data_IF_060534092174
#
_entry.id   IF_060534092174
#
_cell.length_a   1.000
_cell.length_b   1.000
_cell.length_c   1.000
_cell.angle_alpha   90.00
_cell.angle_beta   90.00
_cell.angle_gamma   90.00
#
_symmetry.space_group_name_H-M   'P 1'
#
loop_
_entity.id
_entity.type
_entity.pdbx_description
1 polymer ?
#
# COMPACT_ATOMS: atom_id res chain seq x y z
N UNK A 1 46.53 4.82 -22.39
CA UNK A 1 44.75 4.83 -22.07
C UNK A 1 44.13 4.73 -23.21
N UNK A 2 42.83 3.77 -22.81
CA UNK A 2 42.51 2.86 -24.26
C UNK A 2 41.57 4.49 -25.18
N UNK A 3 41.38 4.57 -26.63
CA UNK A 3 40.94 5.74 -26.95
C UNK A 3 39.44 5.47 -26.68
N UNK A 4 38.59 4.03 -26.83
CA UNK A 4 37.18 3.95 -26.90
C UNK A 4 36.59 3.55 -24.77
N UNK A 5 37.52 3.22 -24.33
CA UNK A 5 37.34 3.73 -23.02
C UNK A 5 36.89 5.22 -22.95
N UNK A 6 37.81 6.28 -23.25
CA UNK A 6 37.69 7.50 -23.05
C UNK A 6 36.51 7.99 -23.73
N UNK A 7 35.86 7.63 -25.27
CA UNK A 7 34.75 8.04 -26.04
C UNK A 7 33.87 7.52 -25.05
N UNK A 8 33.50 5.94 -24.49
CA UNK A 8 32.42 5.36 -23.74
C UNK A 8 31.86 6.84 -22.31
N UNK A 9 33.15 6.56 -21.77
CA UNK A 9 32.81 7.91 -20.42
C UNK A 9 32.50 8.60 -20.48
N UNK A 10 32.35 9.69 -21.78
CA UNK A 10 32.36 10.78 -22.51
C UNK A 10 31.13 10.96 -22.87
N UNK A 11 30.36 9.46 -23.43
CA UNK A 11 28.84 9.63 -23.83
C UNK A 11 28.33 9.22 -22.70
N UNK A 12 28.68 8.65 -21.33
CA UNK A 12 28.05 8.13 -20.09
C UNK A 12 27.48 9.88 -19.66
N UNK A 13 28.59 10.26 -19.53
CA UNK A 13 28.84 11.90 -18.77
C UNK A 13 27.52 12.97 -19.27
N UNK A 14 27.71 12.63 -20.89
CA UNK A 14 26.67 13.58 -21.53
C UNK A 14 25.59 13.01 -21.24
N UNK A 15 24.95 11.50 -21.49
CA UNK A 15 23.58 11.40 -21.13
C UNK A 15 22.88 11.81 -19.91
N UNK A 16 23.95 11.40 -18.58
CA UNK A 16 23.45 11.93 -17.24
C UNK A 16 23.09 13.13 -16.96
N UNK A 17 24.30 14.10 -17.63
CA UNK A 17 24.22 15.91 -17.87
C UNK A 17 22.71 16.07 -18.64
N UNK A 18 22.32 15.37 -19.65
CA UNK A 18 21.23 15.84 -20.31
C UNK A 18 20.11 15.39 -19.47
N UNK A 19 19.89 14.00 -18.73
CA UNK A 19 18.64 13.68 -17.51
C UNK A 19 18.48 14.96 -16.87
N UNK A 20 19.81 15.17 -15.81
CA UNK A 20 19.43 16.46 -15.10
C UNK A 20 18.97 17.34 -15.40
N UNK A 21 19.37 18.06 -16.71
CA UNK A 21 18.45 18.99 -17.40
C UNK A 21 17.41 19.06 -17.55
N UNK A 22 16.72 17.84 -18.00
CA UNK A 22 15.58 17.73 -18.30
C UNK A 22 14.48 17.58 -17.44
N UNK A 23 15.73 17.07 -15.97
CA UNK A 23 14.78 16.93 -14.87
C UNK A 23 14.25 18.60 -14.65
N UNK A 24 15.43 18.89 -14.19
CA UNK A 24 15.15 20.67 -13.73
C UNK A 24 14.49 21.45 -14.34
N UNK A 25 14.61 21.09 -15.89
CA UNK A 25 13.05 22.06 -16.70
C UNK A 25 11.87 21.37 -16.56
N UNK A 26 11.41 20.11 -16.33
CA UNK A 26 10.06 19.24 -16.01
C UNK A 26 9.53 20.43 -14.80
N UNK A 27 11.15 20.64 -13.71
CA UNK A 27 10.58 21.04 -12.48
C UNK A 27 9.84 22.76 -12.71
N UNK A 28 10.94 23.39 -13.35
CA UNK A 28 10.47 24.29 -13.23
C UNK A 28 9.21 24.82 -14.38
N UNK A 29 8.40 24.25 -14.80
CA UNK A 29 7.51 24.21 -15.56
C UNK A 29 6.26 23.85 -14.85
N UNK A 30 6.06 22.82 -14.19
CA UNK A 30 5.48 22.74 -12.43
C UNK A 30 5.55 23.25 -11.47
N UNK A 31 6.39 24.37 -11.43
CA UNK A 31 6.53 25.23 -10.37
C UNK A 31 5.72 26.34 -10.64
N UNK A 32 5.80 26.15 -11.98
CA UNK A 32 5.23 27.86 -12.97
C UNK A 32 3.64 27.62 -13.16
N UNK A 33 3.61 26.56 -13.13
CA UNK A 33 1.69 26.29 -13.40
C UNK A 33 1.05 26.10 -12.04
N UNK A 34 1.59 26.00 -11.26
CA UNK A 34 0.85 26.36 -9.71
C UNK A 34 0.42 27.31 -8.85
N UNK A 35 -0.98 27.42 -8.99
CA UNK A 35 -1.46 29.36 -8.90
C UNK A 35 -1.30 30.18 -7.73
N UNK A 36 -0.91 31.28 -7.74
CA UNK A 36 -0.34 31.83 -6.75
C UNK A 36 -1.16 31.59 -5.46
N UNK A 37 -0.35 32.06 -4.13
CA UNK A 37 -1.28 31.46 -2.86
C UNK A 37 -2.33 32.62 -2.90
N UNK A 38 -3.29 32.89 -2.43
CA UNK A 38 -4.25 34.07 -2.06
C UNK A 38 -3.47 34.60 -0.55
N UNK A 39 -3.47 36.37 -1.32
CA UNK A 39 -2.62 37.09 -0.39
C UNK A 39 -3.50 37.18 1.55
N UNK A 40 -2.75 37.00 1.93
CA UNK A 40 -2.59 36.98 3.38
C UNK A 40 -3.30 38.19 4.02
N UNK A 41 -4.59 38.74 3.98
CA UNK A 41 -5.15 39.80 5.08
C UNK A 41 -5.15 39.46 6.48
N UNK A 42 -4.70 40.21 7.14
CA UNK A 42 -4.54 39.94 8.53
C UNK A 42 -6.40 39.94 9.01
N UNK A 43 -6.67 39.32 10.40
CA UNK A 43 -7.37 39.50 10.91
C UNK A 43 -6.90 38.51 12.47
N UNK A 44 -6.75 39.59 13.26
CA UNK A 44 -6.12 39.11 15.10
C UNK A 44 -7.33 38.90 15.64
N UNK A 45 -7.48 37.79 16.48
CA UNK A 45 -8.22 37.84 17.76
C UNK A 45 -9.51 38.34 18.42
N UNK A 46 -10.14 37.25 19.11
CA UNK A 46 -11.05 37.58 19.91
C UNK A 46 -10.84 35.93 20.77
N UNK A 47 -9.98 36.26 22.19
CA UNK A 47 -10.25 35.46 23.06
C UNK A 47 -11.38 34.53 23.68
N UNK A 48 -10.63 33.28 24.25
CA UNK A 48 -11.38 32.86 25.49
C UNK A 48 -12.58 32.38 25.44
N UNK A 49 -13.00 30.72 25.30
CA UNK A 49 -13.96 29.87 26.41
C UNK A 49 -13.30 28.19 25.90
N UNK A 50 -12.90 27.74 27.03
CA UNK A 50 -12.33 26.37 27.20
C UNK A 50 -13.09 25.23 27.10
N UNK A 51 -12.61 23.94 26.48
CA UNK A 51 -13.06 22.62 26.73
C UNK A 51 -14.03 22.54 25.22
N UNK A 52 -14.06 21.97 23.94
CA UNK A 52 -14.05 20.95 23.58
C UNK A 52 -13.74 20.83 22.28
N UNK A 53 -13.27 19.15 22.22
CA UNK A 53 -12.57 18.56 21.05
C UNK A 53 -14.23 17.73 20.28
N UNK A 54 -14.95 19.08 19.67
CA UNK A 54 -15.58 18.85 18.43
C UNK A 54 -15.07 17.67 17.55
N UNK A 55 -14.62 16.46 17.87
CA UNK A 55 -14.66 15.65 17.30
C UNK A 55 -15.87 14.89 16.31
N UNK A 56 -16.30 15.36 15.32
CA UNK A 56 -17.35 15.36 14.37
C UNK A 56 -17.49 13.63 14.10
N UNK A 57 -17.61 13.00 14.87
CA UNK A 57 -17.82 11.74 15.53
C UNK A 57 -19.35 11.09 15.24
N UNK A 58 -19.25 10.77 14.26
CA UNK A 58 -20.69 10.15 13.49
C UNK A 58 -21.22 8.92 15.38
N UNK A 59 -22.00 9.75 15.81
CA UNK A 59 -22.48 9.41 16.84
C UNK A 59 -22.80 8.02 17.48
N UNK A 60 -22.14 6.64 18.26
CA UNK A 60 -22.75 5.59 18.40
C UNK A 60 -21.48 5.64 20.22
N UNK A 61 -22.51 4.79 21.08
CA UNK A 61 -21.42 4.81 22.03
C UNK A 61 -21.97 3.19 22.81
N UNK A 62 -20.60 2.95 23.60
CA UNK A 62 -20.03 1.78 23.99
C UNK A 62 -20.95 1.53 25.00
N UNK A 63 -21.75 0.10 25.37
CA UNK A 63 -22.16 -0.52 26.37
C UNK A 63 -21.34 -1.65 27.66
N UNK A 64 -20.49 -1.77 27.59
CA UNK A 64 -19.52 -3.22 27.91
C UNK A 64 -18.81 -3.17 27.06
N UNK A 65 -18.93 -4.75 26.63
CA UNK A 65 -18.37 -4.86 24.96
C UNK A 65 -19.19 -4.79 23.83
N UNK A 66 -19.80 -4.30 23.54
CA UNK A 66 -20.59 -4.27 22.37
C UNK A 66 -21.14 -2.88 22.16
N UNK A 67 -20.78 -2.42 20.71
CA UNK A 67 -21.04 -1.05 20.26
C UNK A 67 -22.44 -0.71 19.65
N UNK A 68 -23.41 0.19 19.94
CA UNK A 68 -24.74 0.48 19.87
C UNK A 68 -24.41 2.49 18.95
N UNK A 69 -25.09 1.59 18.01
CA UNK A 69 -25.73 2.76 16.95
C UNK A 69 -26.32 3.59 17.38
N UNK A 70 -26.68 4.96 17.20
CA UNK A 70 -28.42 5.59 17.63
C UNK A 70 -29.19 5.31 16.58
N UNK A 71 -30.51 4.87 16.73
CA UNK A 71 -31.48 4.51 15.63
C UNK A 71 -32.08 5.84 14.99
N UNK A 72 -30.88 6.56 13.59
CA UNK A 72 -31.72 7.61 12.88
C UNK A 72 -33.19 6.87 12.26
N UNK A 73 -33.96 7.81 11.78
CA UNK A 73 -35.30 7.44 11.30
C UNK A 73 -35.24 7.66 9.98
N UNK A 74 -36.09 6.44 9.45
CA UNK A 74 -35.98 6.53 8.52
C UNK A 74 -36.39 7.69 7.14
N UNK A 75 -35.40 8.21 6.86
CA UNK A 75 -36.14 8.94 5.44
C UNK A 75 -36.12 8.20 4.12
N UNK A 76 -37.28 7.89 3.64
CA UNK A 76 -37.78 7.37 2.56
C UNK A 76 -38.21 9.04 1.47
N UNK A 77 -36.95 8.97 0.91
CA UNK A 77 -36.96 9.63 -0.39
C UNK A 77 -37.10 8.54 -1.90
N UNK A 78 -38.15 8.98 -2.19
CA UNK A 78 -38.60 7.84 -3.85
C UNK A 78 -37.85 9.50 -4.75
N UNK A 79 -37.39 8.96 -5.86
CA UNK A 79 -37.01 9.50 -7.37
C UNK A 79 -35.77 10.53 -6.81
N UNK A 80 -34.98 10.52 -7.68
CA UNK A 80 -34.93 10.25 -9.52
C UNK A 80 -33.88 9.86 -9.96
N UNK A 81 -33.74 8.75 -11.12
CA UNK A 81 -32.99 8.72 -12.21
C UNK A 81 -31.73 9.73 -12.19
N UNK A 82 -30.76 9.76 -13.02
CA UNK A 82 -29.75 10.32 -13.44
C UNK A 82 -28.70 10.94 -12.63
N UNK A 83 -27.63 9.88 -12.53
CA UNK A 83 -26.27 9.95 -12.47
C UNK A 83 -25.09 8.67 -12.63
N UNK A 84 -25.30 8.86 -14.01
CA UNK A 84 -24.73 8.13 -14.34
C UNK A 84 -23.69 8.72 -15.26
N UNK A 85 -22.32 8.54 -15.24
CA UNK A 85 -21.66 8.93 -16.44
C UNK A 85 -20.24 9.34 -16.06
N UNK A 86 -19.17 8.15 -15.86
CA UNK A 86 -18.63 7.46 -17.34
C UNK A 86 -17.42 6.50 -16.81
N UNK A 87 -17.28 5.50 -16.76
CA UNK A 87 -17.21 4.33 -18.25
C UNK A 87 -17.27 3.12 -17.65
N UNK A 88 -18.83 3.05 -17.83
CA UNK A 88 -19.29 1.37 -18.00
C UNK A 88 -19.91 1.31 -19.37
N UNK A 89 -19.41 1.39 -20.41
CA UNK A 89 -20.26 0.99 -21.62
C UNK A 89 -21.47 0.34 -21.31
N UNK A 90 -22.85 0.62 -21.50
CA UNK A 90 -23.90 -0.56 -21.26
C UNK A 90 -23.85 -0.83 -23.00
N UNK A 91 -22.61 -1.49 -23.11
CA UNK A 91 -23.18 -2.56 -24.24
C UNK A 91 -23.55 -3.65 -23.50
N UNK A 92 -24.79 -4.53 -23.57
CA UNK A 92 -25.25 -5.33 -23.06
C UNK A 92 -24.11 -6.59 -23.24
N UNK A 93 -23.45 -7.07 -22.55
CA UNK A 93 -22.59 -8.23 -22.29
C UNK A 93 -22.23 -9.54 -23.35
N UNK A 94 -22.33 -10.02 -24.33
CA UNK A 94 -22.41 -10.65 -25.39
C UNK A 94 -23.52 -11.98 -24.87
N UNK A 95 -23.08 -12.53 -23.42
CA UNK A 95 -23.67 -13.20 -22.79
C UNK A 95 -25.06 -12.98 -22.25
N UNK A 96 -25.86 -12.10 -22.56
CA UNK A 96 -27.30 -11.33 -22.16
C UNK A 96 -28.02 -11.63 -22.95
N UNK A 97 -27.54 -12.13 -24.28
CA UNK A 97 -28.77 -12.68 -25.57
C UNK A 97 -28.76 -14.34 -25.52
N UNK A 98 -27.97 -15.06 -24.92
CA UNK A 98 -27.80 -16.25 -24.72
C UNK A 98 -28.83 -17.05 -23.98
N UNK A 99 -29.03 -18.25 -24.58
CA UNK A 99 -30.32 -19.31 -23.62
C UNK A 99 -28.73 -19.89 -22.50
N UNK A 100 -29.30 -20.46 -21.38
CA UNK A 100 -28.51 -21.40 -20.50
C UNK A 100 -27.74 -21.88 -21.13
N UNK A 101 -27.76 -23.02 -22.00
CA UNK A 101 -27.45 -24.11 -22.75
C UNK A 101 -26.63 -23.43 -24.03
N UNK A 102 -26.65 -22.03 -24.40
CA UNK A 102 -25.98 -21.29 -25.24
C UNK A 102 -24.71 -20.60 -24.57
N UNK A 103 -25.08 -20.36 -23.00
CA UNK A 103 -23.96 -19.62 -22.34
C UNK A 103 -23.12 -20.48 -21.60
N UNK A 104 -23.19 -21.81 -21.56
CA UNK A 104 -22.76 -22.32 -20.68
C UNK A 104 -21.69 -23.14 -21.57
N UNK A 105 -21.99 -23.14 -22.95
CA UNK A 105 -21.49 -23.82 -24.05
C UNK A 105 -20.25 -22.66 -24.41
N UNK A 106 -20.61 -21.03 -24.45
CA UNK A 106 -20.05 -20.39 -24.72
C UNK A 106 -18.60 -20.19 -23.66
N UNK A 107 -19.42 -20.29 -22.53
CA UNK A 107 -18.40 -19.89 -21.38
C UNK A 107 -17.20 -21.05 -21.65
N UNK A 108 -17.95 -22.83 -21.52
CA UNK A 108 -17.12 -23.76 -22.01
C UNK A 108 -15.73 -23.10 -22.96
N UNK A 109 -16.43 -22.71 -23.95
CA UNK A 109 -15.47 -22.66 -25.36
C UNK A 109 -14.48 -21.44 -24.77
N UNK A 110 -14.49 -20.36 -24.32
CA UNK A 110 -14.16 -19.02 -23.73
C UNK A 110 -12.95 -19.61 -22.99
N UNK A 111 -13.15 -20.54 -22.01
CA UNK A 111 -12.12 -21.01 -20.90
C UNK A 111 -11.22 -22.09 -21.63
N UNK A 112 -11.33 -22.99 -22.76
CA UNK A 112 -10.71 -23.90 -23.32
C UNK A 112 -9.53 -23.34 -23.95
N UNK A 113 -10.61 -21.67 -24.89
CA UNK A 113 -8.85 -21.55 -25.24
C UNK A 113 -7.83 -21.14 -24.79
N UNK A 114 -7.93 -20.96 -23.54
CA UNK A 114 -6.89 -21.00 -22.51
C UNK A 114 -6.41 -21.90 -21.73
N UNK A 115 -6.92 -23.29 -22.40
CA UNK A 115 -6.72 -24.49 -21.67
C UNK A 115 -7.12 -24.67 -20.30
N UNK A 116 -8.16 -23.99 -20.18
CA UNK A 116 -9.20 -23.76 -18.65
C UNK A 116 -10.41 -24.48 -18.98
N UNK A 117 -10.56 -25.15 -17.75
CA UNK A 117 -11.81 -25.25 -17.33
C UNK A 117 -13.14 -24.31 -16.96
N UNK A 118 -14.37 -23.99 -17.25
CA UNK A 118 -14.81 -23.37 -16.22
C UNK A 118 -14.89 -22.92 -14.94
N UNK A 119 -14.64 -21.84 -14.34
CA UNK A 119 -14.38 -21.72 -12.99
C UNK A 119 -15.78 -22.52 -12.02
N UNK A 120 -15.58 -23.07 -11.03
CA UNK A 120 -16.58 -23.98 -10.16
C UNK A 120 -17.63 -22.11 -9.72
N UNK A 121 -18.72 -22.71 -9.22
CA UNK A 121 -19.89 -21.59 -9.21
C UNK A 121 -19.82 -20.93 -8.14
N UNK A 122 -19.71 -19.22 -8.85
CA UNK A 122 -19.09 -18.62 -7.07
C UNK A 122 -17.60 -18.15 -7.32
N UNK A 123 -16.76 -18.73 -8.15
CA UNK A 123 -15.06 -18.43 -8.50
C UNK A 123 -15.26 -17.50 -10.03
N UNK A 124 -14.47 -17.02 -10.08
CA UNK A 124 -13.80 -16.65 -10.90
C UNK A 124 -11.90 -17.20 -11.11
N UNK A 125 -11.65 -16.82 -12.20
CA UNK A 125 -10.21 -16.52 -12.43
C UNK A 125 -9.77 -15.42 -12.38
N UNK A 126 -8.78 -15.58 -12.28
CA UNK A 126 -7.43 -13.95 -11.88
C UNK A 126 -6.84 -14.19 -12.76
N UNK A 127 -7.17 -12.66 -13.80
CA UNK A 127 -6.38 -12.63 -14.97
C UNK A 127 -5.36 -11.57 -14.69
N UNK A 128 -4.03 -11.73 -15.58
CA UNK A 128 -3.11 -11.14 -15.46
C UNK A 128 -3.49 -10.47 -16.59
N UNK A 129 -3.44 -9.11 -16.15
CA UNK A 129 -3.75 -7.69 -17.32
C UNK A 129 -2.62 -7.45 -18.34
N UNK A 130 -1.45 -7.85 -18.20
CA UNK A 130 -0.61 -7.50 -19.17
C UNK A 130 -0.60 -9.14 -20.43
N UNK A 131 -0.86 -10.33 -20.25
CA UNK A 131 -0.42 -11.11 -20.83
C UNK A 131 -2.15 -11.81 -21.18
N UNK A 132 -3.36 -11.51 -21.05
CA UNK A 132 -4.70 -12.04 -20.86
C UNK A 132 -4.24 -13.22 -21.10
N UNK A 133 -3.63 -13.71 -19.98
CA UNK A 133 -4.10 -15.09 -19.60
C UNK A 133 -4.22 -15.04 -17.84
N UNK A 134 -4.35 -15.96 -17.61
CA UNK A 134 -4.90 -16.41 -16.08
C UNK A 134 -3.59 -16.96 -15.20
N UNK A 135 -3.80 -15.51 -14.27
CA UNK A 135 -2.75 -15.75 -13.12
C UNK A 135 -2.52 -17.19 -12.83
N UNK A 136 -0.81 -17.84 -12.56
CA UNK A 136 -1.11 -19.26 -12.20
C UNK A 136 -0.12 -19.02 -10.89
N UNK A 137 -0.47 -19.92 -9.59
CA UNK A 137 0.17 -20.04 -8.49
C UNK A 137 2.02 -20.60 -8.73
N UNK A 138 2.85 -20.51 -7.30
CA UNK A 138 4.15 -21.57 -7.78
C UNK A 138 3.64 -23.20 -8.50
N UNK A 139 2.81 -23.62 -8.64
CA UNK A 139 2.90 -24.79 -8.94
C UNK A 139 2.34 -25.10 -10.68
N UNK A 140 1.62 -23.69 -10.74
CA UNK A 140 1.86 -23.48 -12.48
C UNK A 140 0.30 -23.55 -12.64
N UNK A 141 -0.90 -23.96 -11.56
CA UNK A 141 -2.00 -23.98 -11.46
C UNK A 141 -3.24 -22.32 -11.35
N UNK A 142 -4.14 -22.32 -12.34
CA UNK A 142 -4.66 -20.69 -11.90
C UNK A 142 -5.42 -20.61 -11.36
N UNK A 143 -5.10 -19.40 -10.61
CA UNK A 143 -5.60 -19.05 -9.39
C UNK A 143 -6.93 -18.98 -9.64
N UNK A 144 -7.91 -19.35 -8.62
CA UNK A 144 -9.32 -18.99 -8.49
C UNK A 144 -9.47 -17.86 -7.58
N UNK A 145 -10.35 -16.97 -7.24
CA UNK A 145 -11.16 -16.20 -6.86
C UNK A 145 -12.26 -15.93 -6.54
N UNK A 146 -13.02 -15.95 -5.12
CA UNK A 146 -14.18 -15.91 -5.16
C UNK A 146 -14.74 -14.62 -5.28
N UNK A 147 -16.08 -14.44 -6.28
CA UNK A 147 -17.26 -13.16 -6.47
C UNK A 147 -17.27 -12.89 -4.99
N UNK A 148 -16.97 -11.50 -5.84
CA UNK A 148 -17.53 -10.73 -4.26
C UNK A 148 -16.58 -10.45 -3.21
N UNK A 149 -15.46 -10.92 -3.12
CA UNK A 149 -14.58 -10.85 -1.71
C UNK A 149 -13.71 -10.27 -2.88
N UNK A 150 -12.85 -8.97 -2.09
CA UNK A 150 -11.44 -8.37 -2.40
C UNK A 150 -10.74 -8.93 -3.04
N UNK A 151 -10.20 -8.47 -4.27
CA UNK A 151 -8.49 -9.00 -4.88
C UNK A 151 -7.88 -8.29 -4.30
N UNK A 152 -6.95 -9.05 -3.75
CA UNK A 152 -5.75 -8.12 -3.00
C UNK A 152 -4.29 -8.64 -3.58
N UNK A 153 -3.52 -8.16 -4.55
CA UNK A 153 -2.56 -8.48 -5.00
C UNK A 153 -1.32 -7.65 -3.97
N UNK A 154 -0.36 -8.62 -3.51
CA UNK A 154 1.02 -8.20 -2.75
C UNK A 154 1.93 -8.74 -3.37
N UNK A 155 2.64 -7.72 -3.57
CA UNK A 155 3.81 -7.64 -4.06
C UNK A 155 5.05 -7.27 -2.87
N UNK A 156 5.93 -8.12 -2.94
CA UNK A 156 6.93 -7.77 -2.06
C UNK A 156 8.17 -7.32 -3.01
N UNK A 157 8.97 -6.34 -2.42
CA UNK A 157 10.65 -5.70 -2.86
C UNK A 157 11.28 -5.60 -1.89
N UNK A 158 12.25 -6.04 -2.41
CA UNK A 158 13.59 -6.00 -1.80
C UNK A 158 14.50 -4.47 -2.08
N UNK A 159 14.38 -3.45 -2.02
CA UNK A 159 15.21 -2.65 -2.68
C UNK A 159 15.57 -1.49 -1.32
N UNK A 160 15.19 -1.81 -0.33
CA UNK A 160 14.90 -0.43 0.52
C UNK A 160 16.17 -0.71 2.05
N UNK A 161 17.71 0.18 1.65
CA UNK A 161 18.91 0.24 2.55
C UNK A 161 18.12 0.50 3.77
N UNK A 162 17.98 -0.31 5.01
CA UNK A 162 17.73 0.02 5.97
C UNK A 162 18.46 -0.54 7.86
N UNK A 163 18.07 -0.82 8.55
CA UNK A 163 18.00 -1.03 10.10
C UNK A 163 17.72 -2.89 9.71
N UNK A 164 19.08 -3.57 9.39
CA UNK A 164 18.69 -5.05 9.21
C UNK A 164 19.82 -5.72 10.24
N UNK A 165 19.47 -6.05 11.41
CA UNK A 165 20.79 -6.23 12.18
C UNK A 165 20.78 -7.67 12.58
N UNK A 166 21.72 -8.69 12.42
CA UNK A 166 21.72 -9.88 13.21
C UNK A 166 20.95 -9.89 14.15
N UNK A 167 20.44 -10.91 15.03
CA UNK A 167 19.50 -11.39 16.46
C UNK A 167 20.50 -10.76 17.48
N UNK A 168 22.21 -10.78 17.67
CA UNK A 168 23.12 -10.39 18.28
C UNK A 168 23.55 -8.85 18.40
N UNK A 169 23.20 -8.27 17.26
CA UNK A 169 23.11 -7.05 17.15
C UNK A 169 22.15 -6.44 17.46
N UNK A 170 20.89 -6.75 17.28
CA UNK A 170 19.37 -5.88 17.61
C UNK A 170 19.14 -6.45 18.96
N UNK A 171 19.51 -7.42 20.29
CA UNK A 171 19.51 -7.58 21.10
C UNK A 171 20.95 -6.09 22.22
N UNK A 172 21.97 -6.12 21.84
CA UNK A 172 23.09 -4.96 21.71
C UNK A 172 22.01 -3.91 21.73
N UNK A 173 21.16 -3.55 20.40
CA UNK A 173 20.78 -2.35 20.26
C UNK A 173 19.74 -2.39 21.08
N UNK A 174 18.80 -3.27 21.40
CA UNK A 174 17.54 -3.07 22.57
C UNK A 174 18.34 -2.84 24.09
N UNK A 175 19.42 -3.33 24.33
CA UNK A 175 20.06 -3.17 25.79
C UNK A 175 20.82 -1.57 25.91
N UNK A 176 21.32 -0.97 24.57
CA UNK A 176 21.96 0.88 24.60
C UNK A 176 20.10 1.68 24.39
N UNK A 177 19.38 1.32 23.91
CA UNK A 177 18.30 2.38 24.28
C UNK A 177 17.39 1.98 25.13
N UNK A 178 17.40 0.48 26.03
CA UNK A 178 17.02 1.04 27.87
C UNK A 178 18.23 1.86 28.54
N UNK A 179 19.15 1.47 28.54
CA UNK A 179 20.63 2.58 29.02
C UNK A 179 20.43 3.77 28.75
N UNK A 180 20.35 4.43 27.47
CA UNK A 180 20.26 5.53 26.89
C UNK A 180 18.86 6.46 27.62
N UNK A 181 17.71 5.39 27.86
CA UNK A 181 16.09 6.46 28.15
C UNK A 181 16.77 6.34 29.62
N UNK A 182 17.02 5.22 30.09
CA UNK A 182 18.14 5.76 31.75
C UNK A 182 18.71 7.16 31.86
N UNK A 183 19.54 6.65 31.29
CA UNK A 183 20.50 8.05 31.31
C UNK A 183 19.76 9.38 30.91
N UNK A 184 19.01 9.55 30.19
CA UNK A 184 18.11 10.92 29.65
C UNK A 184 17.11 10.58 31.25
N UNK A 185 16.46 10.14 31.32
CA UNK A 185 15.31 10.25 33.43
C UNK A 185 16.31 10.63 34.21
N UNK A 186 17.77 9.93 34.04
CA UNK A 186 18.70 10.35 35.04
C UNK A 186 18.99 12.03 35.12
N UNK A 187 19.17 12.58 33.98
CA UNK A 187 19.66 13.72 33.37
C UNK A 187 21.39 13.79 32.77
N UNK A 188 21.42 12.52 33.13
CA UNK A 188 23.01 12.16 32.95
C UNK A 188 23.10 12.64 31.26
N UNK A 189 24.05 14.12 30.52
CA UNK A 189 23.55 14.14 29.25
C UNK A 189 25.30 13.74 28.47
N UNK A 190 25.97 12.97 29.38
CA UNK A 190 27.03 12.53 28.96
C UNK A 190 27.33 11.35 28.46
N UNK A 191 26.45 10.78 29.46
CA UNK A 191 26.10 8.79 29.10
C UNK A 191 25.23 9.12 28.20
N UNK A 192 24.14 9.86 28.03
CA UNK A 192 23.11 10.05 27.26
C UNK A 192 23.87 10.00 25.79
N UNK A 193 24.51 11.08 25.82
CA UNK A 193 24.77 11.26 24.48
C UNK A 193 26.05 10.40 23.94
N UNK A 194 27.29 9.70 24.44
CA UNK A 194 27.98 8.72 24.24
C UNK A 194 27.13 6.98 23.67
N UNK A 195 26.15 6.96 24.86
CA UNK A 195 24.71 6.12 24.26
C UNK A 195 24.35 6.28 22.77
N UNK A 196 23.97 7.53 22.34
CA UNK A 196 23.14 7.56 21.26
C UNK A 196 24.29 7.40 19.89
N UNK A 197 25.63 7.71 20.14
CA UNK A 197 26.39 7.80 19.34
C UNK A 197 26.99 6.18 19.02
N UNK A 198 27.05 5.30 20.21
CA UNK A 198 26.94 3.92 19.90
C UNK A 198 25.56 3.21 19.28
N UNK A 199 23.94 3.78 20.24
CA UNK A 199 23.24 3.38 18.88
C UNK A 199 23.26 3.84 16.88
N UNK A 200 23.90 5.04 17.25
CA UNK A 200 23.80 5.13 15.85
C UNK A 200 25.24 4.18 14.86
N UNK A 201 26.07 4.12 15.81
CA UNK A 201 27.21 3.29 14.86
C UNK A 201 26.40 2.23 14.52
N UNK A 202 25.92 1.45 15.38
CA UNK A 202 25.23 0.00 15.27
C UNK A 202 24.38 0.06 14.55
N UNK A 203 23.23 0.99 13.90
CA UNK A 203 22.30 1.47 13.18
C UNK A 203 23.31 1.15 11.46
N UNK A 204 24.72 2.15 11.41
CA UNK A 204 24.95 2.28 10.36
C UNK A 204 26.06 0.96 10.20
N UNK A 205 26.44 0.01 11.14
CA UNK A 205 26.97 -1.39 10.64
C UNK A 205 25.72 -2.72 10.23
N UNK A 206 24.48 -2.01 10.99
CA UNK A 206 23.76 -3.00 10.36
C UNK A 206 22.68 -2.70 9.55
N UNK A 207 23.25 -1.78 8.47
CA UNK A 207 22.24 -2.03 7.43
C UNK A 207 22.06 -2.39 6.27
N UNK A 208 21.35 -2.97 5.72
CA UNK A 208 20.65 -3.95 4.53
C UNK A 208 19.41 -4.18 4.67
N UNK A 209 18.90 -5.04 3.22
CA UNK A 209 17.91 -4.56 2.86
C UNK A 209 16.71 -5.29 3.38
N UNK A 210 16.02 -4.93 3.30
CA UNK A 210 14.64 -5.17 4.33
C UNK A 210 13.35 -5.55 3.15
N UNK A 211 12.73 -5.73 3.75
CA UNK A 211 10.79 -6.73 2.09
C UNK A 211 10.41 -5.04 2.96
N UNK A 212 9.78 -4.29 1.42
CA UNK A 212 8.66 -3.27 1.26
C UNK A 212 7.69 -4.48 0.54
N UNK A 213 6.52 -4.10 1.29
CA UNK A 213 5.47 -5.05 0.92
C UNK A 213 4.24 -3.48 0.23
N UNK A 214 3.75 -3.85 -1.19
CA UNK A 214 2.77 -2.85 -1.97
C UNK A 214 1.38 -3.76 -1.99
N UNK A 215 0.57 -3.16 -1.77
CA UNK A 215 -0.88 -3.70 -2.03
C UNK A 215 -1.43 -3.33 -3.18
N UNK A 216 -2.07 -3.79 -4.11
CA UNK A 216 -2.71 -3.16 -5.31
C UNK A 216 -4.23 -4.23 -4.72
N UNK A 217 -5.46 -3.34 -4.84
CA UNK A 217 -6.54 -4.39 -4.38
C UNK A 217 -7.72 -3.91 -5.01
N UNK A 218 -7.97 -4.77 -6.22
CA UNK A 218 -9.88 -4.15 -6.68
C UNK A 218 -11.30 -4.61 -6.37
N UNK A 219 -12.40 -4.18 -6.15
CA UNK A 219 -13.44 -3.78 -5.00
C UNK A 219 -14.46 -4.28 -6.21
N UNK A 220 -15.60 -4.48 -5.66
CA UNK A 220 -16.77 -4.61 -7.09
C UNK A 220 -17.87 -3.98 -6.17
N UNK A 221 -17.44 -3.69 -4.67
CA UNK A 221 -18.84 -2.18 -4.04
C UNK A 221 -19.46 -3.36 -2.75
N UNK A 222 -19.14 -4.47 -2.76
CA UNK A 222 -20.01 -5.27 -1.80
C UNK A 222 -19.43 -5.31 -0.15
N UNK A 223 -17.84 -5.22 -0.46
CA UNK A 223 -17.62 -4.68 0.71
C UNK A 223 -17.00 -3.52 1.23
N UNK A 224 -17.06 -2.98 2.61
CA UNK A 224 -16.88 -1.88 3.45
C UNK A 224 -15.28 -0.92 2.58
N UNK A 225 -15.26 0.06 2.54
CA UNK A 225 -13.65 0.23 2.89
C UNK A 225 -12.77 -0.05 3.74
N UNK A 226 -13.42 0.15 5.37
CA UNK A 226 -12.88 -0.11 6.11
C UNK A 226 -12.17 -2.12 6.09
N UNK A 227 -13.53 -2.46 6.16
CA UNK A 227 -13.58 -4.18 5.79
C UNK A 227 -12.23 -4.63 5.03
N UNK A 228 -12.18 -4.01 3.98
CA UNK A 228 -11.10 -3.64 2.89
C UNK A 228 -9.48 -3.30 3.13
N UNK A 229 -9.68 -2.11 4.60
CA UNK A 229 -8.27 -1.77 4.85
C UNK A 229 -7.80 -3.08 5.63
N UNK A 230 -8.63 -3.46 6.60
CA UNK A 230 -8.41 -4.14 7.70
C UNK A 230 -7.43 -5.82 6.81
N UNK A 231 -8.83 -6.36 5.84
CA UNK A 231 -8.17 -7.63 4.98
C UNK A 231 -6.49 -6.95 4.50
N UNK A 232 -6.75 -5.73 3.98
CA UNK A 232 -5.02 -5.69 3.25
C UNK A 232 -4.45 -5.72 4.39
N UNK A 233 -4.19 -4.86 5.73
CA UNK A 233 -3.21 -5.10 6.19
C UNK A 233 -2.94 -6.22 7.15
N UNK A 234 -4.08 -7.58 7.24
CA UNK A 234 -3.60 -8.63 7.67
C UNK A 234 -2.86 -9.10 6.25
N UNK A 235 -2.75 -8.99 5.26
CA UNK A 235 -2.24 -10.04 3.99
C UNK A 235 -0.65 -8.84 3.76
N UNK A 236 -0.60 -7.60 3.78
CA UNK A 236 0.71 -7.37 4.05
C UNK A 236 1.35 -7.78 5.26
N UNK A 237 0.89 -7.67 6.71
CA UNK A 237 1.69 -8.28 7.88
C UNK A 237 1.99 -9.40 7.53
N UNK A 238 1.35 -10.77 7.63
CA UNK A 238 1.71 -12.04 6.83
C UNK A 238 2.71 -12.25 5.65
N UNK A 239 2.46 -11.98 4.86
CA UNK A 239 3.78 -11.25 3.84
C UNK A 239 5.03 -11.02 4.06
N UNK A 240 4.81 -9.45 4.66
CA UNK A 240 6.17 -9.22 5.56
C UNK A 240 6.96 -10.05 6.20
N UNK A 241 5.90 -10.58 7.57
CA UNK A 241 6.59 -11.61 8.19
C UNK A 241 7.44 -12.83 7.95
N UNK A 242 6.59 -13.22 6.58
CA UNK A 242 7.02 -14.30 5.74
C UNK A 242 8.50 -14.06 5.26
N UNK A 243 8.52 -12.77 4.59
CA UNK A 243 9.88 -12.04 4.20
C UNK A 243 10.96 -12.07 5.26
N UNK A 244 10.91 -11.78 6.29
CA UNK A 244 11.39 -11.71 7.20
C UNK A 244 12.00 -12.88 7.61
N UNK A 245 11.23 -14.32 7.59
CA UNK A 245 11.32 -14.98 8.44
C UNK A 245 12.57 -16.09 7.05
N UNK A 246 12.61 -16.06 6.04
CA UNK A 246 13.16 -16.43 4.96
C UNK A 246 14.39 -15.78 4.74
N UNK A 247 14.69 -14.40 5.25
CA UNK A 247 16.24 -13.75 5.69
C UNK A 247 16.78 -14.07 6.60
N UNK A 248 16.48 -14.52 8.02
CA UNK A 248 16.94 -14.98 9.05
C UNK A 248 16.66 -13.53 9.94
N UNK A 249 15.63 -12.52 9.52
CA UNK A 249 15.40 -11.50 10.44
C UNK A 249 14.42 -11.56 11.44
N UNK A 250 13.90 -12.78 11.53
CA UNK A 250 12.68 -13.16 12.64
C UNK A 250 12.63 -12.22 14.06
N UNK A 251 13.93 -11.48 14.32
CA UNK A 251 13.79 -10.76 15.81
C UNK A 251 12.95 -9.18 15.14
N UNK A 252 13.08 -8.92 14.46
CA UNK A 252 12.54 -7.56 13.80
C UNK A 252 10.88 -7.93 13.70
N UNK A 253 10.01 -9.04 13.89
CA UNK A 253 8.92 -9.14 13.57
C UNK A 253 8.65 -8.61 15.34
N UNK A 254 7.72 -7.54 15.40
CA UNK A 254 7.03 -6.77 16.21
C UNK A 254 6.82 -7.94 16.98
N UNK A 255 6.37 -7.95 18.52
CA UNK A 255 5.65 -9.07 19.37
C UNK A 255 5.19 -7.98 19.91
#
# INVERSE_FOLDING_TARGET
MNRTLVIAISILLAFCASIYFWTEWQKKEFDASLPEPPAVEEQQAADDVTDDVTDDTAGGHWHGDEWHAEPHPEQVSQVTDESKTLTATNTPHPLDYLSGEEREEWIRQRYALFGLEPPPKGYEYLWDPEIENAKRDESGSPILHRIGEPIIDVKIEWTRIGFAPTAEQYEQYLLLEAQFARAEAAGDTTTARRLADELKALEAEAQGELPVAYTSSAFDGVVSPEEVQSINSRYITEALERAYRERGLEHLIQR
#
